data_IF_623847122263
#
_entry.id   IF_623847122263
#
_cell.length_a   1.000
_cell.length_b   1.000
_cell.length_c   1.000
_cell.angle_alpha   90.00
_cell.angle_beta   90.00
_cell.angle_gamma   90.00
#
_symmetry.space_group_name_H-M   'P 1'
#
loop_
_entity.id
_entity.type
_entity.pdbx_description
1 polymer ?
#
# COMPACT_ATOMS: atom_id res chain seq x y z
N UNK A 1 41.30 68.74 -17.10
CA UNK A 1 41.40 69.17 -15.86
C UNK A 1 40.39 68.44 -14.76
N UNK A 2 40.59 67.54 -14.65
CA UNK A 2 41.29 67.12 -13.31
C UNK A 2 39.86 66.53 -12.62
N UNK A 3 39.70 65.73 -11.79
CA UNK A 3 39.65 64.83 -10.81
C UNK A 3 39.86 65.36 -9.38
N UNK A 4 38.85 64.43 -8.62
CA UNK A 4 39.13 64.39 -7.57
C UNK A 4 37.76 63.87 -6.83
N UNK A 5 37.79 62.45 -6.10
CA UNK A 5 38.35 61.81 -4.86
C UNK A 5 37.26 62.63 -3.46
N UNK A 6 36.62 60.95 -3.14
CA UNK A 6 36.89 60.60 -2.16
C UNK A 6 37.20 60.39 -0.95
N UNK A 7 36.34 59.61 -0.11
CA UNK A 7 36.62 58.95 1.00
C UNK A 7 35.88 59.39 2.51
N UNK A 8 35.40 58.70 3.44
CA UNK A 8 35.18 58.25 4.89
C UNK A 8 34.33 59.11 5.83
N UNK A 9 33.10 58.57 6.52
CA UNK A 9 33.48 58.14 7.93
C UNK A 9 32.82 57.14 8.39
N UNK A 10 32.81 56.00 9.05
CA UNK A 10 32.12 54.85 9.57
C UNK A 10 31.21 54.99 10.71
N UNK A 11 30.26 54.49 11.23
CA UNK A 11 30.12 53.25 11.62
C UNK A 11 28.61 53.23 12.68
N UNK A 12 28.02 52.37 12.36
CA UNK A 12 27.01 51.04 13.39
C UNK A 12 26.52 50.08 13.09
N UNK A 13 27.42 48.92 13.18
CA UNK A 13 26.63 47.74 13.19
C UNK A 13 25.15 47.61 14.25
N UNK A 14 24.16 46.99 13.97
CA UNK A 14 23.54 45.82 14.46
C UNK A 14 23.00 44.97 13.26
N UNK A 15 23.07 43.79 14.03
CA UNK A 15 22.28 42.81 13.45
C UNK A 15 21.04 42.67 13.74
N UNK A 16 20.65 42.14 12.34
CA UNK A 16 18.99 41.43 12.25
C UNK A 16 18.54 40.74 11.21
N UNK A 17 18.60 39.42 11.27
CA UNK A 17 18.71 38.29 10.43
C UNK A 17 17.93 38.32 9.35
N UNK A 18 18.48 38.41 8.26
CA UNK A 18 17.96 38.42 6.88
C UNK A 18 17.47 37.08 6.57
N UNK A 19 16.10 36.74 6.60
CA UNK A 19 15.36 35.80 6.46
C UNK A 19 15.60 34.94 4.77
N UNK A 20 16.02 33.99 4.51
CA UNK A 20 15.95 33.89 3.26
C UNK A 20 14.74 33.36 2.80
N UNK A 21 14.25 34.01 1.45
CA UNK A 21 13.07 33.81 1.20
C UNK A 21 12.94 32.20 0.73
N UNK A 22 11.78 31.33 1.56
CA UNK A 22 11.59 30.53 1.28
C UNK A 22 11.30 29.94 -0.25
N UNK A 23 12.32 29.59 -0.98
CA UNK A 23 12.02 28.72 -1.86
C UNK A 23 10.60 27.88 -2.21
N UNK A 24 9.69 28.43 -2.72
CA UNK A 24 8.19 27.88 -3.63
C UNK A 24 8.81 26.98 -4.22
N UNK A 25 9.10 25.37 -3.62
CA UNK A 25 9.09 24.57 -4.76
C UNK A 25 7.64 24.29 -5.53
N UNK A 26 7.29 24.23 -6.37
CA UNK A 26 5.74 24.05 -7.49
C UNK A 26 5.30 22.84 -6.43
N UNK A 27 4.45 23.12 -6.42
CA UNK A 27 3.29 22.31 -5.69
C UNK A 27 3.08 20.65 -5.90
N UNK A 28 3.76 19.96 -6.27
CA UNK A 28 3.42 18.53 -6.54
C UNK A 28 1.53 18.65 -5.89
N UNK A 29 1.13 18.35 -6.34
CA UNK A 29 -0.57 18.21 -5.72
C UNK A 29 -0.54 16.98 -4.93
N UNK A 30 0.22 17.16 -3.77
CA UNK A 30 0.38 15.79 -2.34
C UNK A 30 -1.16 15.62 -2.00
N UNK A 31 -1.34 14.53 -2.13
CA UNK A 31 -2.70 13.71 -2.22
C UNK A 31 -2.49 12.70 -1.15
N UNK A 32 -1.54 12.43 -0.24
CA UNK A 32 -1.80 11.72 1.19
C UNK A 32 -2.67 12.02 1.90
N UNK A 33 -2.98 13.06 2.31
CA UNK A 33 -3.53 13.70 3.59
C UNK A 33 -5.67 13.12 2.90
N UNK A 34 -5.95 12.21 3.58
CA UNK A 34 -7.33 12.00 4.02
C UNK A 34 -8.53 13.36 3.55
N UNK A 35 -9.50 12.74 3.00
CA UNK A 35 -10.01 14.09 2.73
C UNK A 35 -11.72 14.15 3.09
N UNK A 36 -12.46 15.00 3.32
CA UNK A 36 -14.03 14.80 3.85
C UNK A 36 -14.70 15.18 2.26
N UNK A 37 -15.51 14.28 2.56
CA UNK A 37 -16.16 13.45 0.60
C UNK A 37 -18.04 13.40 0.78
N UNK A 38 -18.60 13.50 -0.12
CA UNK A 38 -20.16 12.96 0.21
C UNK A 38 -19.65 11.31 0.29
N UNK A 39 -20.84 11.00 1.16
CA UNK A 39 -21.29 9.22 1.77
C UNK A 39 -22.02 9.22 0.10
N UNK A 40 -21.91 7.73 0.05
CA UNK A 40 -22.83 6.62 -1.08
C UNK A 40 -23.83 6.93 -0.16
N UNK A 41 -25.26 6.45 -0.66
CA UNK A 41 -26.72 6.06 -0.04
C UNK A 41 -26.57 4.77 0.29
N UNK A 42 -26.80 4.58 1.77
CA UNK A 42 -27.30 3.38 2.30
C UNK A 42 -26.44 2.86 3.19
N UNK A 43 -26.35 2.27 3.98
CA UNK A 43 -24.91 1.12 4.60
C UNK A 43 -23.62 0.87 4.13
N UNK A 44 -22.56 1.44 5.13
CA UNK A 44 -21.39 1.21 4.58
C UNK A 44 -20.64 0.37 5.55
N UNK A 45 -21.57 -0.35 5.66
CA UNK A 45 -20.98 -1.75 6.28
C UNK A 45 -21.99 -3.39 6.19
N UNK A 46 -21.35 -4.21 5.69
CA UNK A 46 -22.27 -5.62 5.71
C UNK A 46 -21.42 -6.90 6.80
N UNK A 47 -22.26 -7.39 7.03
CA UNK A 47 -22.05 -8.53 7.27
C UNK A 47 -21.01 -9.71 7.13
N UNK A 48 -20.02 -10.63 7.53
CA UNK A 48 -19.48 -11.54 6.98
C UNK A 48 -19.90 -12.74 6.52
N UNK A 49 -20.76 -12.44 5.61
CA UNK A 49 -21.81 -13.90 5.52
C UNK A 49 -20.95 -14.62 3.82
N UNK A 50 -20.38 -13.78 3.40
CA UNK A 50 -19.97 -14.23 1.96
C UNK A 50 -19.31 -12.64 1.64
N UNK A 51 -18.80 -13.26 0.31
CA UNK A 51 -18.08 -12.34 -0.99
C UNK A 51 -18.92 -10.71 -0.88
N UNK A 52 -18.36 -9.63 -1.57
CA UNK A 52 -19.15 -8.72 -1.64
C UNK A 52 -19.47 -8.95 -3.08
N UNK A 53 -20.28 -8.06 -3.58
CA UNK A 53 -20.88 -8.03 -5.40
C UNK A 53 -19.83 -8.06 -5.91
N UNK A 54 -18.76 -6.72 -5.29
CA UNK A 54 -18.15 -6.37 -6.22
C UNK A 54 -17.12 -7.28 -6.60
N UNK A 55 -16.17 -8.01 -5.38
CA UNK A 55 -15.24 -9.43 -5.32
C UNK A 55 -16.09 -10.74 -6.14
N UNK A 56 -17.24 -10.86 -5.96
CA UNK A 56 -17.99 -11.76 -7.07
C UNK A 56 -18.07 -11.67 -8.21
N UNK A 57 -18.10 -10.28 -8.48
CA UNK A 57 -18.04 -10.35 -10.33
C UNK A 57 -16.70 -9.99 -10.94
N UNK A 58 -15.95 -9.57 -10.30
CA UNK A 58 -14.42 -9.27 -10.38
C UNK A 58 -14.18 -11.22 -10.12
N UNK A 59 -14.37 -11.63 -9.69
CA UNK A 59 -14.02 -12.84 -9.26
C UNK A 59 -14.32 -13.77 -10.23
N UNK A 60 -15.67 -13.91 -10.74
CA UNK A 60 -16.07 -14.54 -11.83
C UNK A 60 -15.44 -14.32 -13.48
N UNK A 61 -15.12 -12.92 -13.54
CA UNK A 61 -14.46 -12.82 -14.82
C UNK A 61 -13.32 -12.85 -14.99
N UNK A 62 -12.28 -13.17 -13.67
CA UNK A 62 -10.75 -13.14 -13.34
C UNK A 62 -10.77 -14.45 -13.44
N UNK A 63 -11.78 -15.64 -13.17
CA UNK A 63 -11.97 -16.87 -13.11
C UNK A 63 -11.60 -17.32 -14.73
N UNK A 64 -12.81 -16.70 -15.61
CA UNK A 64 -12.70 -17.39 -17.15
C UNK A 64 -11.17 -17.02 -17.86
N UNK A 65 -10.35 -15.76 -17.71
CA UNK A 65 -9.40 -15.86 -17.73
C UNK A 65 -8.33 -16.83 -16.93
N UNK A 66 -8.21 -17.31 -15.63
CA UNK A 66 -7.69 -17.55 -15.52
C UNK A 66 -7.47 -19.31 -15.22
N UNK A 67 -8.68 -19.66 -15.71
CA UNK A 67 -8.86 -21.20 -16.14
C UNK A 67 -8.48 -21.36 -17.78
N UNK A 68 -8.67 -20.54 -18.47
CA UNK A 68 -8.40 -20.42 -19.98
C UNK A 68 -6.68 -20.68 -20.17
N UNK A 69 -5.84 -19.88 -19.06
CA UNK A 69 -4.55 -19.84 -18.97
C UNK A 69 -3.90 -20.88 -18.35
N UNK A 70 -5.12 -21.57 -16.88
CA UNK A 70 -4.45 -22.73 -16.43
C UNK A 70 -4.85 -24.41 -16.81
N UNK A 71 -5.49 -24.22 -18.41
CA UNK A 71 -5.90 -25.23 -19.38
C UNK A 71 -4.72 -25.12 -20.00
N UNK A 72 -3.89 -24.25 -20.61
CA UNK A 72 -2.38 -24.30 -21.31
C UNK A 72 -1.66 -24.40 -21.10
N UNK A 73 -1.31 -24.00 -19.42
CA UNK A 73 -0.33 -24.44 -18.85
C UNK A 73 -0.44 -25.54 -18.34
N UNK A 74 -1.37 -26.64 -17.90
CA UNK A 74 -1.86 -28.05 -17.91
C UNK A 74 -1.27 -28.93 -18.80
N UNK A 75 -2.07 -28.38 -19.74
CA UNK A 75 -1.37 -29.12 -21.44
C UNK A 75 0.02 -28.99 -21.72
N UNK A 76 0.59 -27.53 -21.62
CA UNK A 76 1.94 -27.58 -21.73
C UNK A 76 3.14 -28.41 -20.62
N UNK A 77 2.94 -28.55 -19.18
CA UNK A 77 2.99 -28.99 -18.19
C UNK A 77 3.85 -30.33 -18.47
N UNK A 78 2.14 -31.16 -18.85
CA UNK A 78 1.87 -32.61 -19.02
C UNK A 78 1.00 -33.14 -20.08
N UNK A 79 1.39 -33.51 -21.31
CA UNK A 79 0.62 -34.01 -22.52
C UNK A 79 -0.39 -35.13 -21.89
N UNK A 80 -1.37 -35.07 -22.14
CA UNK A 80 -2.51 -35.59 -21.97
C UNK A 80 -3.33 -35.63 -21.06
N UNK A 81 -3.48 -34.76 -19.92
CA UNK A 81 -4.74 -33.82 -19.19
C UNK A 81 -6.26 -33.61 -19.68
N UNK A 82 -6.95 -33.69 -19.77
CA UNK A 82 -8.57 -34.06 -20.40
C UNK A 82 -9.13 -32.53 -19.67
N UNK A 83 -8.89 -31.14 -19.85
CA UNK A 83 -8.52 -30.28 -19.36
C UNK A 83 -10.39 -29.52 -19.95
N UNK A 84 -10.96 -30.27 -21.24
CA UNK A 84 -12.41 -30.07 -21.20
C UNK A 84 -12.93 -30.98 -20.60
N UNK A 85 -13.02 -32.06 -19.45
CA UNK A 85 -13.89 -32.35 -18.97
C UNK A 85 -13.87 -32.55 -17.00
N UNK A 86 -13.18 -31.05 -17.09
CA UNK A 86 -12.82 -30.89 -15.47
C UNK A 86 -13.07 -29.46 -15.27
N UNK A 87 -14.29 -29.06 -13.78
CA UNK A 87 -13.99 -28.03 -13.23
C UNK A 87 -12.60 -27.75 -12.88
N UNK A 88 -12.19 -26.46 -13.57
CA UNK A 88 -10.82 -26.07 -12.98
C UNK A 88 -10.34 -25.46 -11.62
N UNK A 89 -9.98 -25.42 -10.89
CA UNK A 89 -9.82 -24.89 -9.49
C UNK A 89 -9.99 -23.89 -9.41
N UNK A 90 -9.76 -22.57 -8.29
CA UNK A 90 -9.58 -21.40 -8.17
C UNK A 90 -8.20 -21.55 -7.52
N UNK A 91 -7.20 -20.92 -8.14
CA UNK A 91 -5.87 -21.01 -7.52
C UNK A 91 -5.49 -19.65 -6.57
N UNK A 92 -4.41 -19.64 -5.64
CA UNK A 92 -4.78 -18.14 -5.05
C UNK A 92 -2.78 -18.28 -5.01
N UNK A 93 -2.27 -17.38 -4.85
CA UNK A 93 -1.00 -17.29 -3.98
C UNK A 93 -0.51 -16.66 -3.17
N UNK A 94 0.33 -17.23 -2.09
CA UNK A 94 0.17 -16.24 -0.83
C UNK A 94 1.91 -16.10 -0.30
N UNK A 95 2.49 -14.95 -0.38
CA UNK A 95 3.90 -14.75 -0.02
C UNK A 95 3.34 -13.98 1.62
N UNK A 96 4.46 -14.62 2.25
CA UNK A 96 4.69 -14.48 3.75
C UNK A 96 5.25 -13.41 3.77
N UNK A 97 5.15 -12.89 5.76
CA UNK A 97 5.94 -11.94 5.99
C UNK A 97 7.66 -12.12 5.63
N UNK A 98 8.16 -11.01 6.19
CA UNK A 98 9.97 -11.78 6.32
C UNK A 98 10.28 -10.16 5.47
N UNK A 99 9.80 -9.18 5.28
CA UNK A 99 10.55 -8.06 4.80
C UNK A 99 11.10 -8.07 3.21
N UNK A 100 12.26 -7.56 2.83
CA UNK A 100 13.31 -7.20 1.57
C UNK A 100 13.52 -8.78 1.38
N UNK A 101 13.59 -9.82 2.65
CA UNK A 101 13.68 -11.77 1.74
C UNK A 101 12.68 -12.07 1.54
N UNK A 102 11.42 -11.88 1.70
CA UNK A 102 10.36 -12.58 1.55
C UNK A 102 10.07 -11.69 0.53
N UNK A 103 9.74 -10.52 0.21
CA UNK A 103 9.59 -9.72 -0.98
C UNK A 103 10.37 -10.19 -2.40
N UNK A 104 11.76 -9.86 -1.79
CA UNK A 104 12.61 -10.22 -3.22
C UNK A 104 12.67 -12.24 -3.60
N UNK A 105 12.37 -12.92 -2.70
CA UNK A 105 12.09 -14.37 -3.02
C UNK A 105 10.83 -14.78 -3.42
N UNK A 106 9.80 -14.13 -3.26
CA UNK A 106 8.37 -14.23 -3.39
C UNK A 106 8.54 -13.45 -5.25
N UNK A 107 9.27 -12.00 -5.02
CA UNK A 107 9.54 -11.71 -6.44
C UNK A 107 10.14 -12.59 -7.59
N UNK A 108 11.08 -13.37 -7.03
CA UNK A 108 11.71 -14.67 -8.07
C UNK A 108 10.78 -15.66 -8.80
N UNK A 109 10.02 -15.93 -7.76
CA UNK A 109 8.74 -16.87 -7.97
C UNK A 109 7.71 -16.24 -8.68
N UNK A 110 6.99 -15.32 -8.80
CA UNK A 110 6.27 -14.61 -9.49
C UNK A 110 7.71 -14.24 -11.06
N UNK A 111 7.92 -13.77 -11.08
CA UNK A 111 9.50 -13.96 -12.02
C UNK A 111 8.72 -15.30 -12.97
N UNK A 112 9.48 -16.38 -11.98
CA UNK A 112 9.59 -17.70 -12.76
C UNK A 112 8.36 -18.31 -12.90
N UNK A 113 7.11 -18.03 -12.78
CA UNK A 113 5.37 -18.40 -12.90
C UNK A 113 5.32 -17.62 -14.21
N UNK A 114 5.44 -15.97 -14.38
CA UNK A 114 5.03 -15.53 -15.27
C UNK A 114 5.24 -15.12 -16.92
N UNK A 115 4.61 -15.73 -17.55
CA UNK A 115 4.63 -15.77 -18.84
C UNK A 115 5.27 -14.57 -19.79
N UNK A 116 5.52 -13.86 -19.11
CA UNK A 116 5.68 -11.97 -19.46
C UNK A 116 7.40 -11.96 -19.22
N UNK A 117 7.45 -13.07 -18.52
CA UNK A 117 8.99 -12.63 -17.71
C UNK A 117 9.74 -13.78 -17.82
N UNK A 118 9.38 -14.84 -18.10
CA UNK A 118 9.97 -16.19 -17.81
C UNK A 118 9.77 -17.61 -19.60
N UNK A 119 10.69 -18.19 -19.54
CA UNK A 119 10.76 -18.62 -20.41
C UNK A 119 10.47 -20.58 -19.71
N UNK A 120 10.91 -20.61 -18.41
CA UNK A 120 10.46 -21.42 -17.92
C UNK A 120 9.43 -22.74 -17.44
N UNK A 121 9.46 -24.14 -17.69
CA UNK A 121 8.50 -25.06 -17.87
C UNK A 121 7.37 -24.53 -16.60
N UNK A 122 7.73 -23.65 -15.76
CA UNK A 122 6.21 -23.25 -14.84
C UNK A 122 5.78 -21.95 -15.34
N UNK A 123 6.33 -21.08 -16.30
CA UNK A 123 5.64 -20.19 -16.85
C UNK A 123 4.14 -20.26 -17.59
N UNK A 124 3.53 -19.37 -17.25
CA UNK A 124 2.16 -18.98 -17.54
C UNK A 124 1.05 -19.35 -16.38
N UNK A 125 1.28 -20.52 -15.29
CA UNK A 125 0.76 -20.59 -14.25
C UNK A 125 0.55 -19.33 -13.23
N UNK A 126 0.72 -17.85 -13.54
CA UNK A 126 1.01 -16.52 -12.81
C UNK A 126 -0.68 -16.52 -13.26
N UNK A 127 -0.57 -16.15 -14.82
CA UNK A 127 -1.65 -16.00 -15.77
C UNK A 127 -2.71 -16.86 -15.30
N UNK A 128 -2.62 -17.80 -14.46
CA UNK A 128 -3.68 -18.68 -13.83
C UNK A 128 -4.34 -18.46 -12.72
N UNK A 129 -3.76 -17.25 -11.86
CA UNK A 129 -4.05 -17.10 -10.24
C UNK A 129 -5.10 -16.69 -10.44
N UNK A 130 -6.28 -16.99 -9.48
CA UNK A 130 -7.49 -15.99 -9.16
C UNK A 130 -7.45 -14.50 -8.41
N UNK A 131 -6.71 -15.46 -6.94
CA UNK A 131 -6.21 -14.41 -6.26
C UNK A 131 -4.88 -14.31 -5.74
N UNK A 132 -3.99 -13.20 -5.06
CA UNK A 132 -2.82 -13.02 -4.58
C UNK A 132 -2.78 -12.61 -3.19
N UNK A 133 -2.28 -13.00 -2.41
CA UNK A 133 -2.70 -12.01 -0.52
C UNK A 133 -1.27 -11.63 -0.03
N UNK A 134 -0.79 -11.19 0.52
CA UNK A 134 0.61 -10.87 0.88
C UNK A 134 0.13 -10.23 2.57
N UNK A 135 1.38 -10.28 3.62
CA UNK A 135 1.36 -9.83 4.64
C UNK A 135 3.02 -9.43 5.09
N UNK A 136 3.01 -8.13 5.34
CA UNK A 136 4.48 -7.61 5.48
C UNK A 136 5.28 -7.60 4.35
N UNK A 137 6.74 -8.35 4.18
CA UNK A 137 7.43 -8.39 3.05
C UNK A 137 6.49 -8.76 2.39
N UNK A 138 6.02 -10.03 1.81
CA UNK A 138 4.54 -10.17 1.44
C UNK A 138 3.42 -9.10 0.39
N UNK A 139 3.36 -8.17 1.81
CA UNK A 139 2.12 -7.18 1.29
C UNK A 139 2.87 -5.68 0.67
N UNK A 140 4.31 -6.20 0.16
CA UNK A 140 5.42 -4.74 0.08
C UNK A 140 5.67 -5.21 -1.55
N UNK A 141 5.41 -6.47 -1.65
CA UNK A 141 5.64 -7.26 -2.79
C UNK A 141 4.55 -7.10 -3.81
N UNK A 142 3.39 -7.74 -2.67
CA UNK A 142 1.85 -7.52 -3.93
C UNK A 142 1.50 -5.87 -3.69
N UNK A 143 1.79 -4.69 -3.20
CA UNK A 143 1.27 -3.27 -3.69
C UNK A 143 1.90 -2.82 -4.52
N UNK A 144 3.60 -3.48 -4.52
CA UNK A 144 4.29 -2.96 -5.47
C UNK A 144 4.24 -3.38 -6.98
N UNK A 145 3.73 -4.48 -7.50
CA UNK A 145 2.92 -5.07 -8.00
C UNK A 145 1.62 -4.36 -8.71
N UNK A 146 0.72 -4.06 -8.04
CA UNK A 146 -0.50 -3.77 -8.13
C UNK A 146 -1.07 -1.81 -8.40
N UNK A 147 0.21 -1.96 -7.59
CA UNK A 147 -0.27 -0.24 -7.58
C UNK A 147 0.86 0.29 -8.76
N UNK A 148 1.70 0.02 -9.31
CA UNK A 148 2.12 -0.02 -10.22
C UNK A 148 1.52 -0.58 -11.71
N UNK A 149 0.04 -1.18 -11.59
CA UNK A 149 -0.10 -1.43 -12.46
C UNK A 149 0.20 -2.81 -13.17
N UNK A 150 0.64 -3.75 -12.39
CA UNK A 150 1.52 -4.99 -12.63
C UNK A 150 1.79 -5.16 -13.80
N UNK A 151 3.57 -4.66 -13.82
CA UNK A 151 4.70 -4.54 -14.78
C UNK A 151 4.98 -6.17 -14.47
N UNK A 152 5.99 -6.24 -14.93
CA UNK A 152 6.96 -7.68 -15.02
C UNK A 152 7.93 -7.42 -14.03
N UNK A 153 8.14 -8.38 -13.30
CA UNK A 153 9.36 -8.67 -12.00
C UNK A 153 10.51 -7.80 -12.49
N UNK A 154 11.09 -8.02 -13.72
CA UNK A 154 12.40 -7.64 -14.74
C UNK A 154 12.22 -6.20 -14.00
N UNK A 155 10.76 -5.56 -14.97
CA UNK A 155 10.92 -4.36 -14.99
C UNK A 155 10.97 -3.08 -13.75
N UNK A 156 9.89 -3.90 -12.78
CA UNK A 156 9.68 -3.43 -11.88
C UNK A 156 11.74 -3.31 -10.90
N UNK A 157 12.14 -4.98 -11.25
CA UNK A 157 13.56 -4.44 -10.61
C UNK A 157 14.27 -3.40 -10.96
N UNK A 158 14.56 -3.05 -12.57
CA UNK A 158 15.11 -2.20 -13.29
C UNK A 158 15.24 -1.17 -13.62
N UNK A 159 13.56 -0.41 -13.15
CA UNK A 159 13.10 0.69 -13.33
C UNK A 159 13.23 1.01 -12.14
N UNK A 160 12.83 0.38 -11.06
CA UNK A 160 12.74 0.75 -9.34
C UNK A 160 13.51 0.54 -8.29
N UNK A 161 13.09 -0.85 -8.13
CA UNK A 161 13.63 -1.40 -6.95
C UNK A 161 15.02 -1.30 -6.50
N UNK A 162 16.21 -1.47 -7.82
CA UNK A 162 17.51 -1.40 -8.09
C UNK A 162 18.09 0.05 -7.09
N UNK A 163 17.39 0.65 -8.21
CA UNK A 163 18.02 2.06 -7.71
C UNK A 163 17.21 2.65 -5.87
N UNK A 164 15.81 2.29 -5.88
CA UNK A 164 14.81 2.22 -4.32
C UNK A 164 15.45 1.68 -3.14
N UNK A 165 16.38 0.70 -3.45
CA UNK A 165 16.70 -0.59 -2.43
C UNK A 165 17.81 0.10 -1.80
N UNK A 166 18.72 0.86 -2.73
CA UNK A 166 20.88 1.43 -2.15
C UNK A 166 20.80 2.06 -1.45
N UNK A 167 20.14 2.96 -0.74
CA UNK A 167 20.17 3.55 0.43
C UNK A 167 19.70 3.18 1.62
N UNK A 168 19.17 1.75 1.57
CA UNK A 168 18.22 1.00 2.89
C UNK A 168 16.56 1.79 2.65
N UNK A 169 15.93 1.24 3.50
CA UNK A 169 14.66 1.85 3.62
C UNK A 169 14.55 3.10 4.37
N UNK A 170 15.34 3.85 5.77
CA UNK A 170 15.18 4.89 5.89
C UNK A 170 15.97 6.21 5.20
N UNK A 171 16.35 5.88 4.39
CA UNK A 171 16.88 6.68 3.39
C UNK A 171 16.75 7.09 1.90
N UNK A 172 15.65 6.78 1.14
CA UNK A 172 14.98 6.68 0.13
C UNK A 172 15.76 7.92 -0.69
N UNK A 173 16.36 7.70 -1.93
CA UNK A 173 17.44 8.47 -2.72
C UNK A 173 18.99 8.98 -2.07
N UNK A 174 19.08 8.89 -0.88
CA UNK A 174 19.61 9.00 -0.01
C UNK A 174 20.22 10.20 0.57
N UNK A 175 21.24 10.86 1.13
CA UNK A 175 21.27 11.77 2.11
C UNK A 175 21.14 13.43 1.69
N UNK A 176 20.40 13.83 0.79
CA UNK A 176 20.18 14.38 -0.04
C UNK A 176 19.14 14.78 -1.12
N UNK A 177 18.09 13.49 -0.72
CA UNK A 177 16.98 13.24 -1.55
C UNK A 177 16.07 14.19 -1.35
N UNK A 178 15.45 15.47 -0.21
CA UNK A 178 14.67 16.23 0.43
C UNK A 178 13.46 15.29 0.71
N UNK A 179 13.29 13.72 0.64
CA UNK A 179 11.94 12.70 1.19
C UNK A 179 11.51 13.27 2.66
N UNK A 180 13.08 13.20 3.48
CA UNK A 180 12.44 13.94 4.77
C UNK A 180 11.36 14.87 5.14
N UNK A 181 11.59 15.63 4.18
CA UNK A 181 11.17 17.00 4.63
C UNK A 181 9.82 16.69 3.83
N UNK A 182 9.24 16.34 2.45
CA UNK A 182 8.27 15.90 1.99
C UNK A 182 7.66 14.78 3.15
N UNK A 183 8.26 13.86 3.86
CA UNK A 183 7.32 13.03 4.66
C UNK A 183 6.73 13.93 5.70
N UNK A 184 7.51 14.56 6.36
CA UNK A 184 7.27 15.62 7.20
C UNK A 184 6.20 16.29 7.19
N UNK A 185 6.32 16.71 5.79
CA UNK A 185 5.00 17.77 5.12
C UNK A 185 3.54 17.00 4.94
N UNK A 186 3.52 15.64 4.87
CA UNK A 186 2.78 14.87 4.50
C UNK A 186 2.05 14.58 5.88
N UNK A 187 2.60 14.17 6.88
CA UNK A 187 2.38 13.69 8.11
C UNK A 187 1.81 14.88 9.03
N UNK A 188 2.15 16.19 8.69
CA UNK A 188 1.85 17.56 9.10
C UNK A 188 0.56 18.10 8.39
N UNK A 189 0.30 17.69 7.25
CA UNK A 189 -1.36 17.82 6.62
C UNK A 189 -1.70 17.22 6.90
N UNK A 190 -1.70 15.80 7.21
CA UNK A 190 -2.88 14.51 7.85
C UNK A 190 -3.09 15.55 9.26
N UNK A 191 -2.26 15.38 9.80
CA UNK A 191 -2.56 16.22 11.55
C UNK A 191 -3.35 17.52 11.23
N UNK A 192 -3.03 18.34 10.58
CA UNK A 192 -3.81 19.40 10.12
C UNK A 192 -5.16 19.48 9.81
N UNK A 193 -5.55 18.35 9.02
CA UNK A 193 -6.74 17.51 8.38
C UNK A 193 -7.53 17.73 9.34
N UNK A 194 -7.09 16.73 10.85
CA UNK A 194 -7.92 16.13 11.71
C UNK A 194 -7.74 15.02 12.25
N UNK A 195 -6.66 14.34 11.19
CA UNK A 195 -6.93 12.70 11.96
C UNK A 195 -5.42 12.27 12.02
N UNK A 196 -5.84 11.03 12.77
CA UNK A 196 -4.47 10.73 13.67
C UNK A 196 -3.62 10.45 13.00
N UNK A 197 -1.92 10.02 13.78
CA UNK A 197 -0.86 10.02 13.10
C UNK A 197 -0.28 9.28 13.79
N UNK A 198 0.66 8.10 12.82
CA UNK A 198 1.25 6.71 14.00
C UNK A 198 2.48 6.67 13.23
N UNK A 199 3.55 6.32 13.98
CA UNK A 199 4.77 5.52 13.06
C UNK A 199 4.82 4.84 11.50
N UNK A 200 3.42 4.67 12.12
CA UNK A 200 3.03 3.98 10.47
C UNK A 200 3.36 4.32 8.82
N UNK A 201 2.80 6.25 9.53
CA UNK A 201 2.56 7.03 8.20
C UNK A 201 3.88 7.47 7.56
N UNK A 202 5.36 7.79 8.53
CA UNK A 202 5.85 8.15 8.04
C UNK A 202 6.61 6.47 7.12
N UNK A 203 6.82 5.40 8.13
CA UNK A 203 7.12 4.45 7.62
C UNK A 203 6.50 4.18 6.83
N UNK A 204 5.23 4.19 6.11
CA UNK A 204 4.53 4.01 4.88
C UNK A 204 5.00 4.80 3.49
N UNK A 205 5.38 5.91 4.04
CA UNK A 205 6.07 6.92 2.96
C UNK A 205 7.10 6.34 2.43
N UNK A 206 8.50 5.90 3.30
CA UNK A 206 9.24 5.42 3.22
C UNK A 206 9.38 4.19 2.31
N UNK A 207 8.23 3.41 2.72
CA UNK A 207 8.43 2.08 2.02
C UNK A 207 7.74 2.71 0.55
N UNK A 208 6.89 3.31 0.45
CA UNK A 208 6.31 4.53 -1.02
C UNK A 208 7.37 4.62 -1.84
N UNK A 209 8.70 5.27 -1.50
CA UNK A 209 9.74 5.84 -2.30
C UNK A 209 10.28 4.80 -2.60
N UNK A 210 10.27 3.74 -2.29
CA UNK A 210 11.03 2.15 -2.45
C UNK A 210 10.29 1.88 -3.74
N UNK A 211 8.79 1.42 -3.69
CA UNK A 211 7.78 0.77 -4.13
C UNK A 211 6.94 0.92 -5.14
N UNK A 212 6.65 2.49 -5.60
CA UNK A 212 5.84 3.57 -6.26
C UNK A 212 6.71 4.25 -7.37
N UNK A 213 6.33 4.12 -8.31
CA UNK A 213 6.60 5.22 -9.36
C UNK A 213 5.68 5.87 -9.75
N UNK A 214 6.59 6.88 -10.29
CA UNK A 214 5.53 8.16 -10.50
C UNK A 214 5.94 9.29 -9.73
N UNK A 215 5.06 10.35 -9.25
CA UNK A 215 5.16 11.45 -8.85
C UNK A 215 4.92 11.38 -7.33
N UNK A 216 5.44 11.57 -6.52
CA UNK A 216 5.18 11.71 -5.23
C UNK A 216 5.48 10.17 -4.69
N UNK A 217 5.44 9.86 -5.21
CA UNK A 217 6.25 7.56 -5.09
C UNK A 217 4.59 7.49 -4.28
N UNK A 218 3.47 7.49 -5.02
CA UNK A 218 2.25 6.93 -4.49
C UNK A 218 1.69 7.41 -3.31
N UNK A 219 1.67 8.59 -3.14
CA UNK A 219 1.09 9.84 -2.18
C UNK A 219 -0.07 9.37 -2.58
N UNK A 220 -0.99 9.57 -3.48
CA UNK A 220 -2.77 9.65 -4.14
C UNK A 220 -2.36 8.25 -4.48
N UNK A 221 -1.75 7.03 -4.13
CA UNK A 221 -2.51 5.86 -4.50
C UNK A 221 -2.62 5.87 -3.30
N UNK A 222 -4.13 4.71 -3.59
CA UNK A 222 -4.73 4.05 -2.65
C UNK A 222 -5.16 2.57 -3.27
N UNK A 223 -5.73 1.45 -2.27
CA UNK A 223 -5.91 0.50 -2.60
C UNK A 223 -7.02 0.52 -3.01
N UNK A 224 -8.32 0.92 -3.08
CA UNK A 224 -9.55 1.31 -3.70
C UNK A 224 -9.10 1.79 -5.39
N UNK A 225 -8.06 2.93 -5.11
CA UNK A 225 -7.73 3.11 -6.80
C UNK A 225 -7.23 2.11 -7.75
N UNK A 226 -6.66 1.13 -7.42
CA UNK A 226 -6.15 -0.40 -7.84
C UNK A 226 -7.48 -0.87 -9.20
N UNK A 227 -9.02 -0.74 -8.54
CA UNK A 227 -10.35 -0.90 -9.50
C UNK A 227 -10.01 -0.34 -10.68
N UNK A 228 -9.35 1.00 -11.17
CA UNK A 228 -9.36 2.14 -12.05
C UNK A 228 -8.11 1.73 -12.86
N UNK A 229 -7.42 0.62 -12.32
CA UNK A 229 -5.65 0.40 -13.29
C UNK A 229 -6.45 -0.74 -14.87
N UNK A 230 -5.68 -0.54 -15.85
CA UNK A 230 -6.25 -0.92 -16.93
C UNK A 230 -5.93 -2.91 -16.50
N UNK A 231 -4.99 -2.93 -15.71
CA UNK A 231 -4.70 -4.43 -15.73
C UNK A 231 -5.90 -4.96 -14.95
N UNK A 232 -6.52 -4.53 -13.64
CA UNK A 232 -7.41 -4.83 -12.93
C UNK A 232 -9.03 -5.04 -13.49
N UNK A 233 -8.98 -3.66 -14.66
CA UNK A 233 -10.46 -3.75 -15.53
C UNK A 233 -10.24 -5.15 -16.39
N UNK A 234 -9.27 -5.08 -16.74
CA UNK A 234 -9.50 -5.96 -17.82
C UNK A 234 -9.25 -7.46 -17.35
N UNK A 235 -9.31 -7.50 -16.16
CA UNK A 235 -8.83 -8.92 -15.32
C UNK A 235 -8.13 -9.79 -15.66
N UNK A 236 -6.65 -8.73 -16.28
CA UNK A 236 -5.61 -9.73 -16.12
C UNK A 236 -4.57 -10.03 -15.19
N UNK A 237 -5.27 -9.92 -13.71
CA UNK A 237 -4.09 -9.85 -12.93
C UNK A 237 -5.27 -10.53 -11.85
N UNK A 238 -4.14 -11.45 -10.66
CA UNK A 238 -4.77 -12.18 -9.78
C UNK A 238 -5.90 -10.81 -8.67
N UNK A 239 -7.19 -11.26 -8.20
CA UNK A 239 -7.75 -10.55 -7.13
C UNK A 239 -6.49 -9.71 -5.77
N UNK A 240 -6.16 -8.97 -5.61
CA UNK A 240 -5.09 -8.61 -4.66
C UNK A 240 -5.98 -8.49 -2.72
N UNK A 241 -4.90 -9.41 -2.10
CA UNK A 241 -5.89 -9.26 -0.33
C UNK A 241 -4.36 -9.11 0.36
N UNK A 242 -4.52 -7.56 0.75
CA UNK A 242 -2.99 -7.40 1.88
C UNK A 242 -4.14 -7.74 3.32
N UNK A 243 -2.92 -8.65 4.29
CA UNK A 243 -3.67 -8.99 5.55
C UNK A 243 -3.04 -8.14 6.64
N UNK A 244 -3.74 -8.12 7.76
CA UNK A 244 -2.81 -7.55 8.70
C UNK A 244 -3.39 -8.10 10.35
N UNK A 245 -2.85 -8.43 11.59
CA UNK A 245 -3.27 -8.83 12.77
C UNK A 245 -3.72 -7.62 13.27
N UNK A 246 -4.44 -7.33 13.63
CA UNK A 246 -5.38 -6.53 15.14
C UNK A 246 -4.47 -6.91 15.88
N UNK A 247 -4.28 -5.67 17.09
CA UNK A 247 -4.32 -5.26 18.78
C UNK A 247 -5.09 -4.77 19.59
N UNK A 248 -5.59 -5.62 20.39
CA UNK A 248 -6.69 -4.62 21.31
C UNK A 248 -5.77 -3.88 22.18
N UNK A 249 -5.60 -2.41 21.26
CA UNK A 249 -4.61 -1.33 22.22
C UNK A 249 -5.44 -0.96 22.94
N UNK A 250 -6.81 -0.88 23.25
CA UNK A 250 -7.48 -0.24 24.19
C UNK A 250 -7.81 -1.56 25.46
N UNK A 251 -7.28 -2.41 25.20
CA UNK A 251 -6.79 -3.06 26.75
C UNK A 251 -5.31 -2.90 26.99
N UNK A 252 -4.46 -2.20 26.52
CA UNK A 252 -3.10 -2.01 26.95
C UNK A 252 -2.30 -3.16 26.03
N UNK A 253 -2.64 -3.87 25.43
CA UNK A 253 -2.02 -4.63 24.43
C UNK A 253 -1.13 -4.14 23.18
N UNK A 254 0.14 -4.60 23.51
CA UNK A 254 1.12 -3.95 22.22
C UNK A 254 1.44 -4.84 21.10
N UNK A 255 0.94 -6.43 21.21
CA UNK A 255 1.60 -7.38 20.29
C UNK A 255 0.57 -7.77 19.68
N UNK A 256 0.25 -8.42 18.70
CA UNK A 256 -1.07 -9.01 18.13
C UNK A 256 -1.15 -10.49 19.55
N UNK A 257 -2.01 -10.61 19.83
CA UNK A 257 -2.37 -12.05 20.79
C UNK A 257 -2.14 -13.51 20.30
N UNK A 258 -2.37 -14.90 20.42
CA UNK A 258 -2.31 -16.02 19.56
C UNK A 258 -3.13 -15.89 18.93
N UNK A 259 -4.40 -15.63 18.88
CA UNK A 259 -5.70 -15.32 18.00
C UNK A 259 -5.96 -14.38 17.62
N UNK A 260 -5.20 -13.21 17.43
CA UNK A 260 -5.17 -11.75 16.81
C UNK A 260 -6.51 -12.27 15.51
N UNK A 261 -7.17 -11.16 15.71
CA UNK A 261 -8.09 -10.60 14.61
C UNK A 261 -7.40 -10.74 13.36
N UNK A 262 -7.70 -11.83 12.16
CA UNK A 262 -7.29 -10.63 10.58
C UNK A 262 -7.84 -9.83 10.51
N UNK A 263 -7.38 -9.17 10.05
CA UNK A 263 -8.45 -7.97 9.11
C UNK A 263 -7.45 -8.36 7.76
N UNK A 264 -8.22 -8.44 7.07
CA UNK A 264 -8.41 -7.77 5.38
C UNK A 264 -8.44 -6.59 4.80
N UNK A 265 -7.58 -6.13 3.64
CA UNK A 265 -7.87 -5.23 2.87
C UNK A 265 -7.87 -5.32 1.54
N UNK A 266 -8.77 -5.26 0.74
CA UNK A 266 -9.28 -5.39 -0.49
C UNK A 266 -9.86 -4.11 -1.52
N UNK A 267 -9.62 -4.12 -2.92
CA UNK A 267 -10.00 -3.38 -3.74
C UNK A 267 -11.21 -2.01 -3.40
N UNK A 268 -12.21 -3.28 -2.57
CA UNK A 268 -13.49 -2.98 -2.81
C UNK A 268 -13.80 -2.80 -0.77
N UNK A 269 -12.64 -3.41 0.59
CA UNK A 269 -13.39 -3.48 1.24
C UNK A 269 -12.41 -3.62 2.17
N UNK A 270 -12.43 -3.30 3.90
CA UNK A 270 -12.18 -3.94 4.69
C UNK A 270 -12.53 -4.47 5.76
N UNK A 271 -12.09 -5.14 6.26
CA UNK A 271 -12.95 -6.14 7.41
C UNK A 271 -12.52 -7.48 7.81
N UNK A 272 -12.76 -7.93 8.56
CA UNK A 272 -12.63 -9.73 9.07
C UNK A 272 -13.58 -10.69 9.35
N UNK A 273 -13.28 -11.39 8.71
CA UNK A 273 -14.11 -12.73 9.12
C UNK A 273 -13.91 -13.45 10.04
N UNK A 274 -13.20 -13.08 11.38
CA UNK A 274 -13.52 -13.23 12.28
C UNK A 274 -14.72 -12.96 13.92
N UNK A 275 -14.80 -13.99 14.43
CA UNK A 275 -16.21 -13.52 15.27
C UNK A 275 -16.24 -12.49 16.35
N UNK A 276 -15.00 -11.84 16.54
CA UNK A 276 -14.66 -10.38 16.99
C UNK A 276 -15.22 -9.31 16.64
N UNK A 277 -15.01 -9.16 14.99
CA UNK A 277 -15.53 -8.15 14.23
C UNK A 277 -16.74 -8.80 12.99
N UNK A 278 -16.59 -9.91 12.57
CA UNK A 278 -17.65 -10.31 11.53
C UNK A 278 -18.26 -9.30 10.93
N UNK A 279 -17.53 -8.47 10.26
CA UNK A 279 -18.23 -7.49 9.12
C UNK A 279 -17.17 -6.72 8.35
N UNK A 280 -17.68 -5.97 7.27
CA UNK A 280 -16.67 -5.69 6.34
C UNK A 280 -17.28 -4.16 5.56
N UNK A 281 -16.41 -3.18 5.74
CA UNK A 281 -17.13 -1.89 5.12
C UNK A 281 -16.14 -1.32 4.39
N UNK A 282 -16.90 -0.39 3.06
CA UNK A 282 -16.22 0.04 2.37
C UNK A 282 -14.74 0.33 1.83
N UNK A 283 -13.78 -0.16 1.60
CA UNK A 283 -12.40 0.46 1.80
C UNK A 283 -11.99 1.90 1.12
N UNK A 284 -12.70 2.18 0.23
CA UNK A 284 -12.70 3.69 -0.37
C UNK A 284 -13.06 4.66 0.43
N UNK A 285 -14.06 4.28 1.76
CA UNK A 285 -15.02 5.44 2.83
C UNK A 285 -14.03 4.99 4.17
N UNK A 286 -13.18 4.05 4.12
CA UNK A 286 -12.35 4.09 5.35
C UNK A 286 -11.96 5.24 5.95
N UNK A 287 -11.76 5.16 7.37
CA UNK A 287 -11.60 6.41 8.63
C UNK A 287 -12.88 7.19 8.52
N UNK A 288 -14.48 6.75 8.54
CA UNK A 288 -15.68 7.41 8.06
C UNK A 288 -15.94 6.87 9.56
N UNK A 289 -16.13 8.05 10.47
CA UNK A 289 -17.16 7.73 11.41
C UNK A 289 -18.92 6.98 11.34
N UNK A 290 -18.87 6.42 12.12
CA UNK A 290 -20.17 5.16 11.71
C UNK A 290 -21.01 4.98 12.99
N UNK A 291 -22.19 5.25 12.91
CA UNK A 291 -23.62 5.08 14.07
C UNK A 291 -24.34 3.54 13.13
N UNK A 292 -24.13 2.84 13.95
CA UNK A 292 -25.18 1.43 12.80
C UNK A 292 -24.71 1.17 11.70
N UNK A 293 -23.61 1.13 11.60
CA UNK A 293 -23.00 1.08 9.53
C UNK A 293 -23.38 2.41 8.75
N UNK A 294 -24.24 3.35 9.37
CA UNK A 294 -24.46 4.54 9.01
C UNK A 294 -23.69 5.74 8.91
N UNK A 295 -22.89 6.64 7.70
CA UNK A 295 -22.16 7.85 8.40
C UNK A 295 -22.90 8.67 9.25
N UNK A 296 -22.02 9.44 10.21
CA UNK A 296 -22.98 10.13 10.64
C UNK A 296 -23.45 11.96 10.23
N UNK A 297 -23.25 11.98 8.90
CA UNK A 297 -23.83 12.86 8.35
C UNK A 297 -23.40 12.87 6.48
N UNK A 298 -24.24 12.84 5.66
CA UNK A 298 -23.87 12.75 4.14
C UNK A 298 -22.63 13.55 3.58
N UNK A 299 -22.26 14.13 4.75
CA UNK A 299 -20.67 15.13 4.14
C UNK A 299 -19.49 14.55 4.89
N UNK A 300 -19.81 13.44 5.52
CA UNK A 300 -18.65 13.04 6.65
C UNK A 300 -17.55 11.97 6.29
N UNK A 301 -18.20 11.47 4.95
CA UNK A 301 -17.10 10.14 4.73
C UNK A 301 -15.98 11.14 4.33
N UNK A 302 -15.04 9.86 4.59
CA UNK A 302 -13.49 10.45 4.09
C UNK A 302 -13.26 9.42 3.34
N UNK A 303 -12.38 9.78 1.82
CA UNK A 303 -11.43 9.13 1.10
C UNK A 303 -10.39 9.36 1.31
N UNK A 304 -9.38 8.42 0.74
CA UNK A 304 -7.95 8.20 0.24
C UNK A 304 -7.33 8.10 1.89
N UNK A 305 -7.92 7.39 2.82
CA UNK A 305 -7.34 7.23 4.30
C UNK A 305 -6.47 5.90 3.83
N UNK A 306 -7.47 5.11 2.88
CA UNK A 306 -6.34 3.34 2.11
C UNK A 306 -5.44 4.16 1.28
N UNK A 307 -4.61 5.02 1.51
CA UNK A 307 -3.06 5.21 0.85
C UNK A 307 -2.43 3.83 1.14
N UNK A 308 -2.05 3.60 0.06
CA UNK A 308 -1.68 2.09 -0.31
C UNK A 308 -0.27 1.70 -0.08
N UNK A 309 0.72 3.07 0.41
CA UNK A 309 1.78 3.12 1.49
C UNK A 309 1.60 2.81 3.02
N UNK A 310 0.74 3.96 3.50
CA UNK A 310 0.18 3.18 4.85
C UNK A 310 -0.51 2.04 5.14
N UNK A 311 -1.43 1.28 4.23
CA UNK A 311 -1.96 -0.04 4.12
C UNK A 311 -0.68 -1.13 4.58
N UNK A 312 0.44 -1.05 3.18
CA UNK A 312 1.15 -1.57 3.13
C UNK A 312 1.89 -1.50 4.60
N UNK A 313 2.72 -0.89 4.81
CA UNK A 313 2.86 -0.39 6.24
C UNK A 313 2.59 -0.21 7.52
N UNK A 314 1.23 -0.50 7.36
CA UNK A 314 0.78 -1.22 8.73
C UNK A 314 0.22 -2.95 8.63
N UNK A 315 0.49 -3.36 7.86
CA UNK A 315 0.58 -5.03 7.19
C UNK A 315 1.79 -5.45 7.67
N UNK A 316 3.26 -4.76 7.77
CA UNK A 316 4.15 -4.73 8.06
C UNK A 316 4.89 -4.02 9.10
N UNK A 317 3.98 -3.57 9.72
CA UNK A 317 4.11 -2.95 11.13
C UNK A 317 5.20 -3.37 12.08
N UNK A 318 6.14 -3.43 12.54
CA UNK A 318 7.32 -3.69 13.56
C UNK A 318 7.24 -2.75 15.02
N UNK A 319 6.69 -1.76 14.94
CA UNK A 319 7.33 -0.78 15.99
C UNK A 319 6.50 -1.60 17.12
N UNK A 320 5.07 -2.34 17.33
CA UNK A 320 4.42 -2.58 18.13
C UNK A 320 5.70 -3.10 19.43
N UNK A 321 6.79 -3.93 18.95
CA UNK A 321 8.03 -4.14 19.45
C UNK A 321 8.36 -3.66 20.64
N UNK A 322 8.75 -1.98 20.24
CA UNK A 322 9.31 -1.12 20.86
C UNK A 322 8.13 -1.09 22.37
N UNK A 323 6.98 -0.46 21.91
CA UNK A 323 5.66 -0.80 22.92
C UNK A 323 5.79 -1.75 23.83
N UNK A 324 6.31 -3.45 23.50
CA UNK A 324 6.58 -4.50 24.75
C UNK A 324 7.98 -4.22 25.45
N UNK A 325 8.79 -3.78 24.82
CA UNK A 325 10.74 -3.47 25.81
C UNK A 325 10.23 -2.00 26.53
N UNK A 326 9.38 -1.31 26.30
CA UNK A 326 8.78 -0.09 27.49
C UNK A 326 7.93 -0.59 28.45
N UNK A 327 7.42 -1.44 28.15
CA UNK A 327 6.72 -2.36 29.23
C UNK A 327 7.28 -3.00 30.77
N UNK A 328 7.99 -3.55 29.71
CA UNK A 328 8.96 -4.46 30.40
C UNK A 328 10.36 -3.76 31.31
N UNK A 329 10.72 -2.55 31.19
CA UNK A 329 11.40 -1.47 31.96
C UNK A 329 10.57 -1.16 33.16
N UNK A 330 9.46 -0.76 32.74
CA UNK A 330 8.61 0.14 33.96
C UNK A 330 7.96 -0.95 34.82
N UNK A 331 8.25 -2.19 35.02
CA UNK A 331 8.37 -2.79 36.35
C UNK A 331 9.62 -3.32 36.95
N UNK A 332 9.41 -2.76 38.48
CA UNK A 332 10.44 -2.56 39.29
C UNK A 332 11.06 -3.63 39.61
#
# INVERSE_FOLDING_TARGET
MHISAIILLASTLLLGACGIPAIELPSVSRHYTPIKTLCPEGTLVRPATGLSTEEMEYRAKRKRVADEALKRWLVKTKDGFDVDRIELPTIGLTTSGGDYRSFLVGAGVIQGLDERDSNETTSGLFQALTYQAGLSGGAWLLSSLAGNNYPTVTQLKNVLWVEGFQNGLLQPGGSDSGAYEEIALDITEKRAAGFEITLTDPYGRFLSYQLFAGPDYGGNLTVSSITEMSSFTSHAVPYPVIVSLGVKTFSDECIPGPNGTIYEFTPFEFGSWDSDVNAFTSLKYLGTSLSNGEPLAADDCTANYDNLGYILGTSSHVFNMVCSETIHDSIP
#
